data_IF_048159433828
#
_entry.id   IF_048159433828
#
_cell.length_a   1.000
_cell.length_b   1.000
_cell.length_c   1.000
_cell.angle_alpha   90.00
_cell.angle_beta   90.00
_cell.angle_gamma   90.00
#
_symmetry.space_group_name_H-M   'P 1'
#
loop_
_entity.id
_entity.type
_entity.pdbx_description
1 polymer ?
#
# COMPACT_ATOMS: atom_id res chain seq x y z
N UNK A 1 -15.66 7.76 -18.67
CA UNK A 1 -14.24 7.63 -17.82
C UNK A 1 -13.46 8.69 -19.22
N UNK A 2 -12.96 9.67 -18.79
CA UNK A 2 -11.94 10.61 -19.87
C UNK A 2 -10.52 9.79 -20.13
N UNK A 3 -9.80 10.25 -20.80
CA UNK A 3 -8.60 9.99 -21.65
C UNK A 3 -7.73 10.18 -20.78
N UNK A 4 -7.78 11.16 -19.81
CA UNK A 4 -6.87 11.81 -18.88
C UNK A 4 -7.05 11.27 -17.34
N UNK A 5 -8.32 10.42 -17.49
CA UNK A 5 -8.51 9.98 -15.96
C UNK A 5 -7.81 8.17 -16.49
N UNK A 6 -7.98 7.81 -17.53
CA UNK A 6 -7.17 6.84 -18.02
C UNK A 6 -5.49 6.46 -17.59
N UNK A 7 -4.77 7.88 -18.42
CA UNK A 7 -3.73 7.84 -18.65
C UNK A 7 -3.14 8.31 -16.71
N UNK A 8 -3.75 8.94 -15.82
CA UNK A 8 -3.27 8.74 -14.56
C UNK A 8 -3.29 7.39 -13.81
N UNK A 9 -4.50 6.65 -14.47
CA UNK A 9 -4.53 5.49 -13.60
C UNK A 9 -3.66 4.59 -13.88
N UNK A 10 -3.33 4.56 -15.33
CA UNK A 10 -2.25 3.61 -16.03
C UNK A 10 -0.54 4.09 -15.68
N UNK A 11 -0.70 5.31 -14.92
CA UNK A 11 0.54 6.23 -14.60
C UNK A 11 0.49 5.30 -12.90
N UNK A 12 -0.04 5.32 -11.90
CA UNK A 12 -0.33 5.20 -11.22
C UNK A 12 -0.39 3.68 -10.35
N UNK A 13 -0.67 2.71 -11.07
CA UNK A 13 -0.69 1.29 -11.36
C UNK A 13 0.64 0.75 -10.55
N UNK A 14 2.03 1.30 -11.24
CA UNK A 14 2.86 0.37 -10.89
C UNK A 14 3.35 1.00 -9.30
N UNK A 15 3.18 2.11 -8.91
CA UNK A 15 3.42 2.76 -7.87
C UNK A 15 2.09 2.02 -6.56
N UNK A 16 1.51 1.63 -7.33
CA UNK A 16 0.42 1.14 -6.24
C UNK A 16 0.33 -0.58 -6.16
N UNK A 17 1.08 -1.29 -7.31
CA UNK A 17 1.56 -2.62 -7.23
C UNK A 17 2.55 -2.79 -5.85
N UNK A 18 3.88 -1.64 -6.36
CA UNK A 18 4.94 -1.63 -5.92
C UNK A 18 4.61 -1.21 -4.10
N UNK A 19 4.08 -0.56 -3.39
CA UNK A 19 3.62 -0.14 -2.04
C UNK A 19 2.66 -1.06 -1.87
N UNK A 20 1.74 -1.51 -2.16
CA UNK A 20 1.09 -2.98 -2.08
C UNK A 20 1.91 -3.90 -1.28
N UNK A 21 2.64 -4.26 -2.45
CA UNK A 21 3.42 -5.59 -2.12
C UNK A 21 4.27 -5.12 -0.82
N UNK A 22 4.82 -3.86 -0.32
CA UNK A 22 5.50 -3.47 0.39
C UNK A 22 4.71 -3.57 1.77
N UNK A 23 3.32 -3.58 1.67
CA UNK A 23 2.76 -3.15 2.78
C UNK A 23 1.76 -4.98 3.18
N UNK A 24 2.26 -5.55 2.13
CA UNK A 24 1.86 -7.34 2.48
C UNK A 24 2.91 -7.55 2.91
N UNK A 25 3.96 -7.56 2.71
CA UNK A 25 5.38 -7.88 3.35
C UNK A 25 5.36 -7.20 4.64
N UNK A 26 5.24 -6.25 4.89
CA UNK A 26 4.97 -5.64 6.14
C UNK A 26 4.26 -6.10 7.23
N UNK A 27 3.32 -6.57 6.77
CA UNK A 27 2.58 -8.14 7.36
C UNK A 27 2.52 -8.79 8.34
N UNK A 28 3.76 -9.17 7.61
CA UNK A 28 4.29 -10.73 7.82
C UNK A 28 5.60 -10.71 8.89
N UNK A 29 6.17 -9.14 9.11
CA UNK A 29 6.88 -9.39 10.10
C UNK A 29 6.35 -9.99 11.57
N UNK A 30 7.37 -9.86 12.00
CA UNK A 30 7.22 -11.14 14.03
C UNK A 30 6.25 -10.30 14.62
N UNK A 31 7.22 -8.98 14.44
CA UNK A 31 6.85 -7.96 15.74
C UNK A 31 5.73 -6.72 15.72
N UNK A 32 4.86 -6.48 16.13
CA UNK A 32 4.67 -5.45 16.44
C UNK A 32 5.16 -3.97 15.70
N UNK A 33 6.28 -3.88 16.61
CA UNK A 33 7.19 -2.30 16.22
C UNK A 33 7.48 -2.70 15.09
N UNK A 34 8.37 -3.82 14.33
CA UNK A 34 8.77 -3.79 13.14
C UNK A 34 7.88 -3.49 11.75
N UNK A 35 6.29 -4.10 12.19
CA UNK A 35 5.19 -3.91 11.73
C UNK A 35 4.65 -2.66 11.38
N UNK A 36 4.76 -1.72 12.18
CA UNK A 36 4.70 -0.64 12.93
C UNK A 36 5.71 0.59 12.24
N UNK A 37 6.75 0.00 12.25
CA UNK A 37 7.38 1.06 11.17
C UNK A 37 7.86 0.79 10.14
N UNK A 38 7.66 -0.59 9.15
CA UNK A 38 7.80 -0.98 8.07
C UNK A 38 6.54 -0.25 7.12
N UNK A 39 5.33 -0.56 8.28
CA UNK A 39 3.85 0.35 7.26
C UNK A 39 4.10 1.94 7.20
N UNK A 40 4.55 2.31 8.44
CA UNK A 40 4.85 3.97 8.35
C UNK A 40 5.74 4.11 7.44
N UNK A 41 7.29 3.53 6.84
CA UNK A 41 7.62 3.91 6.06
C UNK A 41 7.00 3.45 4.50
N UNK A 42 5.32 2.77 4.62
CA UNK A 42 5.34 2.56 3.06
C UNK A 42 4.37 4.30 2.87
N UNK A 43 3.60 3.91 3.95
CA UNK A 43 3.16 5.67 4.09
C UNK A 43 3.64 7.16 3.66
N UNK A 44 4.85 7.05 4.65
CA UNK A 44 6.24 8.34 4.02
C UNK A 44 6.21 7.74 2.80
N UNK A 45 6.29 6.94 2.06
CA UNK A 45 6.18 6.81 0.47
C UNK A 45 5.28 6.82 -0.23
N UNK A 46 4.13 7.01 0.21
CA UNK A 46 2.67 6.93 -0.10
C UNK A 46 2.72 8.81 -0.65
N UNK A 47 2.71 9.33 0.85
CA UNK A 47 2.81 10.93 0.53
C UNK A 47 3.63 11.56 -0.35
N UNK A 48 5.11 11.08 -0.60
CA UNK A 48 5.89 11.00 -1.11
C UNK A 48 5.77 10.80 -2.67
N UNK A 49 5.30 9.80 -2.99
CA UNK A 49 5.47 9.56 -4.38
C UNK A 49 4.02 10.40 -4.84
N UNK A 50 2.79 10.94 -4.06
CA UNK A 50 1.66 11.11 -4.36
C UNK A 50 1.90 12.59 -4.83
N UNK A 51 2.90 13.76 -4.55
CA UNK A 51 3.66 14.78 -5.00
C UNK A 51 4.01 14.86 -6.38
N UNK A 52 4.13 13.83 -7.56
CA UNK A 52 4.36 13.57 -8.61
C UNK A 52 3.27 13.57 -9.47
N UNK A 53 1.71 14.35 -8.77
CA UNK A 53 0.72 14.05 -9.24
C UNK A 53 -0.25 15.59 -9.14
N UNK A 54 -0.72 15.86 -10.49
CA UNK A 54 -1.89 16.97 -10.08
C UNK A 54 -3.01 17.13 -9.02
N UNK A 55 -3.16 16.04 -8.40
CA UNK A 55 -4.05 16.27 -7.10
C UNK A 55 -3.20 14.61 -5.78
N UNK A 56 -2.21 15.22 -5.69
CA UNK A 56 -1.62 14.58 -4.32
C UNK A 56 -2.29 14.19 -3.40
N UNK A 57 -3.14 14.85 -3.01
CA UNK A 57 -3.62 14.53 -1.40
C UNK A 57 -4.96 13.48 -2.07
N UNK A 58 -5.72 13.51 -2.86
CA UNK A 58 -6.65 12.02 -3.71
C UNK A 58 -5.55 10.76 -4.25
N UNK A 59 -4.71 11.50 -4.68
CA UNK A 59 -3.30 10.19 -5.07
C UNK A 59 -2.92 9.64 -3.96
N UNK A 60 -2.45 10.49 -2.63
CA UNK A 60 -1.85 9.43 -1.39
C UNK A 60 -3.16 8.69 -1.04
N UNK A 61 -4.43 9.34 -0.98
CA UNK A 61 -5.41 8.59 -0.17
C UNK A 61 -5.46 7.07 -1.33
N UNK A 62 -5.50 7.07 -2.51
CA UNK A 62 -5.58 5.96 -3.16
C UNK A 62 -4.71 4.94 -3.01
N UNK A 63 -3.13 5.93 -3.31
CA UNK A 63 -1.74 4.66 -2.37
C UNK A 63 -2.61 4.36 -0.78
N UNK A 64 -2.46 4.88 -0.09
CA UNK A 64 -2.91 4.18 1.57
C UNK A 64 -4.34 3.72 1.83
N UNK A 65 -5.13 3.69 0.90
CA UNK A 65 -5.48 2.40 0.74
C UNK A 65 -5.88 1.19 -0.05
N UNK A 66 -4.82 1.02 -0.80
CA UNK A 66 -4.40 0.02 -1.24
C UNK A 66 -3.11 -0.53 -0.60
N UNK A 67 -2.53 -0.06 0.09
CA UNK A 67 -1.40 -0.45 1.12
C UNK A 67 -2.27 -1.03 2.23
N UNK A 68 -3.11 -0.38 2.74
CA UNK A 68 -4.28 -1.13 4.11
C UNK A 68 -4.57 -2.29 3.53
N UNK A 69 -5.42 -1.82 2.58
CA UNK A 69 -5.99 -3.67 2.11
C UNK A 69 -5.05 -4.66 1.91
N UNK A 70 -3.74 -4.29 1.31
CA UNK A 70 -2.58 -5.15 1.07
C UNK A 70 -2.13 -6.38 2.58
N UNK A 71 -2.08 -5.08 3.20
CA UNK A 71 -1.33 -5.23 4.55
C UNK A 71 -2.24 -6.21 5.57
N UNK A 72 -3.89 -5.68 5.60
CA UNK A 72 -4.56 -6.27 5.81
C UNK A 72 -5.10 -7.90 5.96
N UNK A 73 -4.94 -7.88 4.44
CA UNK A 73 -5.40 -9.35 3.59
C UNK A 73 -4.22 -10.00 3.96
N UNK A 74 -3.00 -10.08 4.07
CA UNK A 74 -1.53 -10.66 4.36
C UNK A 74 -1.56 -11.02 5.83
N UNK A 75 -2.01 -10.36 6.23
CA UNK A 75 -2.29 -10.17 7.77
C UNK A 75 -2.99 -11.52 8.00
N UNK A 76 -4.42 -11.54 7.85
CA UNK A 76 -5.63 -12.38 7.86
C UNK A 76 -5.12 -13.61 7.11
N UNK A 77 -4.10 -13.81 6.17
CA UNK A 77 -3.63 -14.94 5.57
C UNK A 77 -2.35 -15.76 6.24
N UNK A 78 -1.52 -15.13 7.23
CA UNK A 78 -0.88 -15.35 7.70
C UNK A 78 -1.25 -16.07 9.40
N UNK A 79 -2.27 -15.25 9.52
CA UNK A 79 -3.12 -15.81 11.14
C UNK A 79 -3.28 -16.71 10.65
N UNK A 80 -4.08 -17.27 9.64
CA UNK A 80 -4.75 -18.26 9.24
C UNK A 80 -3.64 -19.56 8.93
N UNK A 81 -2.98 -19.19 8.63
CA UNK A 81 -1.79 -20.43 8.09
C UNK A 81 -0.95 -20.70 9.35
N UNK A 82 -0.69 -19.82 10.18
CA UNK A 82 -0.52 -20.35 11.94
C UNK A 82 -1.27 -21.06 12.32
N UNK A 83 -2.26 -20.40 12.48
CA UNK A 83 -3.92 -21.47 13.35
C UNK A 83 -3.64 -22.60 12.90
N UNK A 84 -3.90 -22.73 11.23
CA UNK A 84 -3.93 -23.90 11.04
C UNK A 84 -3.00 -25.65 10.36
N UNK A 85 -1.67 -25.06 11.16
CA UNK A 85 -0.83 -25.68 11.38
C UNK A 85 -0.51 -26.18 12.54
#
# INVERSE_FOLDING_TARGET
>A
MSAMKRHLDSLMAPHLAELGARAAAAARLDTFEERLAALTAVFEECGHRANAFPCPAAVAEQFVQLAVIDFQLARMEWETEVHSG
#
